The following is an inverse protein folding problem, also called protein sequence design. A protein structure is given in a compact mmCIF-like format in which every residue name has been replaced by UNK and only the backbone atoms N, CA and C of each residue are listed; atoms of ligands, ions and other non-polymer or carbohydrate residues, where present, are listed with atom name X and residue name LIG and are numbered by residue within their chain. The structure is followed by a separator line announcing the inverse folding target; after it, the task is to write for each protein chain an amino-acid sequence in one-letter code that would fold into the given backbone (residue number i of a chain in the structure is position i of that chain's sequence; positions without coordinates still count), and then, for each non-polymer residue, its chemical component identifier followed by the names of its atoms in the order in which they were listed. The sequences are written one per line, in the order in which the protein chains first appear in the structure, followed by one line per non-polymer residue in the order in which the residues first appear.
data_IF_375676152593
#
_entry.id   IF_375676152593
#
_cell.length_a   1.000
_cell.length_b   1.000
_cell.length_c   1.000
_cell.angle_alpha   90.00
_cell.angle_beta   90.00
_cell.angle_gamma   90.00
#
_symmetry.space_group_name_H-M   'P 1'
#
loop_
_entity.id
_entity.type
_entity.pdbx_description
1 polymer ?
#
# COMPACT_ATOMS: atom_id res chain seq x y z
N UNK A 1 7.60 -17.82 7.94
CA UNK A 1 7.81 -16.46 8.90
C UNK A 1 7.11 -15.24 7.96
N UNK A 2 6.14 -14.69 8.54
CA UNK A 2 5.92 -13.45 7.86
C UNK A 2 6.81 -12.41 8.99
N UNK A 3 7.64 -11.50 7.53
CA UNK A 3 8.02 -10.65 7.88
C UNK A 3 7.71 -8.85 8.43
N UNK A 4 6.26 -9.20 8.06
CA UNK A 4 5.58 -7.40 7.87
C UNK A 4 4.40 -8.07 7.30
N UNK A 5 3.14 -7.36 7.99
CA UNK A 5 1.65 -7.43 8.21
C UNK A 5 1.18 -6.25 7.18
N UNK A 6 0.27 -5.83 6.89
CA UNK A 6 -0.73 -5.56 5.69
C UNK A 6 -2.12 -5.35 5.65
N UNK A 7 -3.02 -4.45 5.31
CA UNK A 7 -4.13 -4.18 5.16
C UNK A 7 -5.17 -4.71 3.92
N UNK A 8 -6.42 -5.30 3.45
CA UNK A 8 -6.74 -5.18 2.36
C UNK A 8 -7.24 -4.18 1.97
N UNK A 9 -7.49 -3.27 1.30
CA UNK A 9 -7.67 -2.11 1.14
C UNK A 9 -8.90 -2.25 0.15
N UNK A 10 -8.98 -2.74 -0.75
CA UNK A 10 -9.38 -3.54 -2.17
C UNK A 10 -9.85 -4.60 -2.15
N UNK A 11 -10.57 -5.58 -2.93
CA UNK A 11 -10.33 -7.20 -3.37
C UNK A 11 -9.09 -7.65 -3.60
N UNK A 12 -8.12 -7.09 -4.20
CA UNK A 12 -6.89 -7.45 -4.44
C UNK A 12 -5.46 -6.55 -3.99
N UNK A 13 -5.99 -5.58 -3.33
CA UNK A 13 -4.81 -4.63 -2.75
C UNK A 13 -4.66 -4.45 -1.44
N UNK A 14 -3.32 -4.64 -1.29
CA UNK A 14 -3.11 -4.65 -0.04
C UNK A 14 -2.35 -3.62 0.81
N UNK A 15 -2.74 -2.74 1.40
CA UNK A 15 -1.72 -1.93 2.39
C UNK A 15 -0.29 -2.21 3.00
N UNK A 16 0.65 -2.07 2.72
CA UNK A 16 1.56 -2.05 3.84
C UNK A 16 2.61 -0.77 3.81
N UNK A 17 3.87 -1.32 4.91
CA UNK A 17 4.98 -0.22 4.57
C UNK A 17 5.43 -0.33 3.87
N UNK A 18 6.28 0.53 3.00
CA UNK A 18 7.36 0.25 1.71
C UNK A 18 8.50 -0.32 2.25
N UNK A 19 9.21 -0.12 3.67
CA UNK A 19 10.48 -0.69 4.32
C UNK A 19 10.06 -2.87 3.91
N UNK A 20 8.98 -2.99 3.79
CA UNK A 20 8.46 -4.36 3.86
C UNK A 20 8.66 -5.11 2.27
N UNK A 21 8.73 -4.06 1.52
CA UNK A 21 8.77 -4.62 0.21
C UNK A 21 10.28 -4.69 -0.18
N UNK A 22 10.26 -6.15 -0.93
CA UNK A 22 11.87 -6.45 -1.34
C UNK A 22 12.15 -7.50 -0.27
N UNK A 23 11.13 -7.91 0.87
CA UNK A 23 11.62 -8.47 2.32
C UNK A 23 10.76 -9.86 1.49
N UNK A 24 10.48 -10.65 1.22
CA UNK A 24 9.93 -12.16 0.67
C UNK A 24 8.31 -11.65 0.42
N UNK A 25 8.17 -10.66 -0.32
CA UNK A 25 6.53 -10.43 -0.36
C UNK A 25 5.52 -11.55 -1.57
N UNK A 26 6.39 -12.39 -2.11
CA UNK A 26 6.00 -13.29 -3.19
C UNK A 26 4.47 -13.07 -2.61
N UNK A 27 4.04 -13.94 -1.62
CA UNK A 27 2.82 -13.90 -1.30
C UNK A 27 2.13 -13.48 -0.23
N UNK A 28 1.00 -13.32 -0.15
CA UNK A 28 0.06 -12.10 1.23
C UNK A 28 -1.08 -13.58 1.88
N UNK A 29 -1.00 -14.06 3.04
CA UNK A 29 -2.33 -14.62 4.01
C UNK A 29 -2.84 -13.24 4.10
N UNK A 30 -4.17 -13.54 3.97
CA UNK A 30 -5.38 -12.76 3.92
C UNK A 30 -6.63 -13.50 4.97
N UNK A 31 -6.96 -13.09 5.99
CA UNK A 31 -7.83 -13.70 7.09
C UNK A 31 -7.52 -15.04 7.79
N UNK A 32 -6.16 -14.80 7.76
CA UNK A 32 -5.19 -15.47 8.66
C UNK A 32 -5.51 -15.27 9.94
N UNK A 33 -5.75 -16.35 11.35
CA UNK A 33 -5.35 -15.43 12.81
C UNK A 33 -3.72 -16.25 13.10
N UNK A 34 -3.25 -17.12 12.39
CA UNK A 34 -2.30 -17.43 12.83
C UNK A 34 -1.20 -17.00 11.70
N UNK A 35 0.64 -16.75 12.25
CA UNK A 35 1.33 -16.27 12.15
C UNK A 35 2.38 -17.21 11.04
N UNK A 36 1.43 -17.85 10.40
CA UNK A 36 2.35 -19.11 9.99
C UNK A 36 1.88 -18.85 8.46
N UNK A 37 0.62 -18.03 8.37
CA UNK A 37 -0.52 -18.03 7.06
C UNK A 37 -0.65 -18.85 6.01
N UNK A 38 -0.40 -19.99 7.12
CA UNK A 38 -0.82 -21.25 6.06
C UNK A 38 -2.00 -22.31 6.71
N UNK A 39 -2.12 -22.25 8.20
CA UNK A 39 -3.67 -22.74 8.83
C UNK A 39 -4.97 -22.45 8.48
N UNK A 40 -4.98 -21.35 8.25
CA UNK A 40 -6.36 -20.86 7.84
C UNK A 40 -5.80 -19.46 6.91
N UNK A 41 -7.26 -18.90 6.53
CA UNK A 41 -7.46 -18.16 5.43
C UNK A 41 -7.39 -18.60 4.02
N UNK A 42 -6.62 -17.53 3.56
CA UNK A 42 -5.88 -17.68 2.00
C UNK A 42 -4.75 -17.07 1.70
N UNK A 43 -3.76 -17.25 0.85
CA UNK A 43 -2.91 -17.35 0.09
C UNK A 43 -2.86 -16.73 -1.25
N UNK A 44 -2.78 -15.39 -1.17
CA UNK A 44 -2.68 -15.07 -2.66
C UNK A 44 -1.37 -14.61 -3.78
N UNK A 45 -1.23 -14.90 -4.27
CA UNK A 45 0.63 -14.06 -4.57
C UNK A 45 0.52 -12.68 -5.08
N UNK A 46 1.25 -12.49 -4.93
CA UNK A 46 1.82 -10.74 -5.56
C UNK A 46 2.15 -10.73 -6.85
N UNK A 47 1.50 -9.81 -7.50
CA UNK A 47 1.76 -9.70 -9.01
C UNK A 47 2.73 -8.28 -9.00
N UNK A 48 2.34 -7.68 -8.24
CA UNK A 48 3.00 -6.04 -8.14
C UNK A 48 3.01 -5.55 -6.88
N UNK A 49 4.55 -5.40 -6.26
CA UNK A 49 4.40 -4.30 -5.34
C UNK A 49 5.24 -3.06 -6.20
N UNK A 50 4.51 -1.62 -5.21
CA UNK A 50 4.94 -0.56 -5.73
C UNK A 50 5.10 0.64 -4.20
N UNK A 51 5.74 1.26 -4.20
CA UNK A 51 6.61 1.75 -2.65
C UNK A 51 6.04 3.40 -3.18
N UNK A 52 5.59 3.99 -1.84
CA UNK A 52 5.22 5.09 -2.39
C UNK A 52 6.25 6.31 -2.85
N UNK A 53 6.30 7.13 -4.30
CA UNK A 53 6.89 7.68 -4.69
C UNK A 53 7.73 8.56 -4.45
N UNK A 54 6.96 9.12 -2.68
CA UNK A 54 7.63 10.11 -1.76
C UNK A 54 8.54 9.70 -0.49
N UNK A 55 8.55 8.33 -1.28
CA UNK A 55 9.11 7.25 0.26
C UNK A 55 10.56 7.83 0.31
N UNK A 56 11.00 7.72 1.97
CA UNK A 56 12.32 8.14 2.31
C UNK A 56 12.77 7.23 3.25
N UNK A 57 13.34 6.35 2.97
CA UNK A 57 14.05 5.18 4.14
C UNK A 57 15.11 5.55 4.70
N UNK A 58 15.77 6.83 4.39
CA UNK A 58 16.50 7.72 6.11
C UNK A 58 15.66 8.16 6.89
N UNK A 59 14.51 8.71 6.68
CA UNK A 59 13.65 9.67 7.44
C UNK A 59 12.25 8.81 7.97
N UNK A 60 11.66 7.61 7.02
CA UNK A 60 10.71 6.80 7.29
C UNK A 60 9.46 7.74 6.94
N UNK A 61 10.12 8.74 6.13
CA UNK A 61 8.52 9.46 5.29
C UNK A 61 8.34 8.81 4.34
N UNK A 62 6.67 8.70 4.20
CA UNK A 62 6.00 8.45 3.51
C UNK A 62 6.19 6.71 3.03
N UNK A 63 6.38 5.90 4.72
CA UNK A 63 6.77 4.70 4.42
C UNK A 63 5.41 4.05 4.39
N UNK A 64 5.00 3.67 3.10
CA UNK A 64 3.71 3.39 2.47
C UNK A 64 3.90 2.45 1.59
N UNK A 65 3.39 1.41 1.53
CA UNK A 65 3.65 0.64 -0.50
C UNK A 65 2.09 0.13 -0.39
N UNK A 66 1.97 -0.49 -1.81
CA UNK A 66 0.85 -0.99 -1.65
C UNK A 66 1.13 -2.61 -2.95
N UNK A 67 0.81 -3.95 -2.51
CA UNK A 67 0.73 -5.06 -3.09
C UNK A 67 -0.23 -5.02 -3.93
N UNK A 68 -0.23 -5.47 -4.83
CA UNK A 68 -1.30 -5.58 -5.52
C UNK A 68 -1.19 -6.88 -5.85
N UNK A 69 -2.65 -7.83 -6.16
CA UNK A 69 -2.76 -9.40 -5.81
C UNK A 69 -2.97 -9.96 -7.02
N UNK A 70 -2.98 -11.41 -7.59
CA UNK A 70 -2.94 -11.93 -9.14
C UNK A 70 -4.32 -12.42 -8.92
N UNK A 71 -5.45 -12.58 -8.10
CA UNK A 71 -6.92 -12.39 -7.94
C UNK A 71 -7.13 -11.87 -6.63
N UNK A 72 -9.07 -11.73 -7.13
CA UNK A 72 -9.39 -10.96 -5.45
C UNK A 72 -9.47 -12.34 -4.46
N UNK A 73 -9.47 -11.52 -3.28
CA UNK A 73 -9.73 -11.85 -2.26
C UNK A 73 -11.53 -12.05 -1.62
N UNK A 74 -11.31 -13.56 -1.27
CA UNK A 74 -12.93 -13.58 -0.58
C UNK A 74 -13.28 -12.86 0.90
N UNK A 75 -12.45 -12.36 1.66
CA UNK A 75 -12.11 -11.20 2.76
C UNK A 75 -12.89 -10.12 2.40
N UNK A 76 -13.76 -9.45 3.24
CA UNK A 76 -13.57 -8.27 3.14
C UNK A 76 -12.49 -7.10 3.58
N UNK A 77 -12.49 -6.04 2.89
CA UNK A 77 -11.64 -4.85 2.89
C UNK A 77 -12.10 -4.53 3.77
N UNK A 78 -10.71 -3.72 4.38
CA UNK A 78 -11.13 -2.64 5.52
C UNK A 78 -11.36 -1.31 4.74
N UNK A 79 -12.36 -0.71 5.69
CA UNK A 79 -12.47 0.94 5.16
C UNK A 79 -11.26 1.77 4.88
N UNK A 80 -10.74 2.69 4.41
CA UNK A 80 -9.67 3.36 4.75
C UNK A 80 -10.12 4.77 5.22
N UNK A 81 -10.04 5.24 5.91
CA UNK A 81 -10.10 7.00 6.40
C UNK A 81 -9.19 7.87 5.62
N UNK A 82 -9.17 8.70 5.10
CA UNK A 82 -8.83 9.80 5.18
C UNK A 82 -8.83 11.08 5.74
N UNK A 83 -9.57 11.12 6.73
CA UNK A 83 -10.16 12.08 7.81
C UNK A 83 -8.86 11.85 8.73
N UNK A 84 -8.42 13.65 9.40
CA UNK A 84 -7.87 14.30 9.98
C UNK A 84 -8.17 12.88 11.36
N UNK A 85 -7.05 12.53 12.00
CA UNK A 85 -6.73 11.88 13.25
C UNK A 85 -6.50 12.70 14.67
N UNK A 86 -7.19 13.39 15.40
CA UNK A 86 -6.74 13.80 16.63
C UNK A 86 -5.97 13.55 17.56
N UNK A 87 -5.27 14.11 18.37
CA UNK A 87 -4.55 13.60 19.60
C UNK A 87 -5.70 13.06 20.53
N UNK A 88 -5.11 12.02 21.91
CA UNK A 88 -5.91 11.17 22.17
C UNK A 88 -6.82 10.48 22.02
N UNK A 89 -6.85 10.29 20.35
CA UNK A 89 -7.95 9.64 19.43
C UNK A 89 -7.85 8.31 19.97
N UNK A 90 -8.95 7.37 20.64
CA UNK A 90 -8.52 5.49 20.85
C UNK A 90 -8.01 4.97 19.54
N UNK A 91 -7.26 4.09 19.71
CA UNK A 91 -7.00 3.73 17.94
C UNK A 91 -6.76 2.22 18.80
N UNK A 92 -6.93 1.17 17.46
CA UNK A 92 -6.38 -0.21 17.41
C UNK A 92 -5.41 -0.46 16.67
N UNK A 93 -4.20 -1.31 17.37
CA UNK A 93 -3.40 -1.99 16.38
C UNK A 93 -3.21 -3.25 16.43
N UNK A 94 -3.29 -4.29 15.16
CA UNK A 94 -3.23 -5.68 15.31
C UNK A 94 -1.69 -6.39 14.39
N UNK A 95 -1.45 -6.97 15.09
CA UNK A 95 -0.69 -8.14 14.45
C UNK A 95 0.24 -9.23 15.25
N UNK A 96 1.68 -9.72 14.79
CA UNK A 96 1.71 -10.98 15.13
C UNK A 96 2.97 -10.85 15.87
N UNK A 97 3.41 -9.81 15.91
CA UNK A 97 4.71 -8.77 16.30
C UNK A 97 5.52 -9.89 17.52
N UNK A 98 6.95 -9.56 18.15
CA UNK A 98 7.18 -9.96 19.11
C UNK A 98 6.26 -9.21 20.57
N UNK A 99 6.04 -9.98 21.35
CA UNK A 99 5.22 -9.22 22.35
C UNK A 99 6.17 -8.61 23.50
N UNK A 100 6.68 -7.95 23.26
CA UNK A 100 7.90 -7.59 24.18
C UNK A 100 9.46 -7.40 23.07
N UNK A 101 10.43 -6.41 23.12
CA UNK A 101 11.74 -6.01 22.87
C UNK A 101 12.74 -7.19 22.47
N UNK A 102 12.45 -8.36 23.39
CA UNK A 102 12.77 -9.30 23.14
C UNK A 102 12.34 -10.57 23.07
N UNK A 103 11.10 -10.45 22.68
CA UNK A 103 10.63 -11.44 22.98
C UNK A 103 10.01 -12.36 21.62
N UNK A 104 9.08 -13.52 21.88
CA UNK A 104 8.54 -14.06 20.17
C UNK A 104 8.01 -13.37 19.80
N UNK A 105 7.86 -13.71 18.38
CA UNK A 105 6.32 -13.79 17.81
C UNK A 105 5.32 -14.29 18.03
N UNK A 106 4.06 -13.25 18.10
CA UNK A 106 2.76 -14.18 18.33
C UNK A 106 2.52 -15.27 17.18
N UNK A 107 2.22 -16.28 18.07
CA UNK A 107 1.65 -17.45 16.89
C UNK A 107 0.12 -17.20 16.52
N UNK A 108 -0.33 -16.48 16.96
CA UNK A 108 -1.59 -15.50 17.37
C UNK A 108 -2.00 -14.38 16.75
N UNK A 109 -2.84 -13.94 15.89
CA UNK A 109 -3.18 -12.34 15.82
C UNK A 109 -3.66 -11.71 17.40
N UNK A 110 -2.98 -10.91 17.48
CA UNK A 110 -3.23 -9.87 18.84
C UNK A 110 -3.47 -9.16 18.49
N UNK A 111 -4.27 -7.71 19.97
CA UNK A 111 -4.46 -6.73 19.39
C UNK A 111 -4.28 -5.67 20.74
N UNK A 112 -4.20 -4.22 20.34
CA UNK A 112 -4.17 -3.93 21.42
C UNK A 112 -4.44 -2.16 21.57
N UNK A 113 -5.26 -1.52 22.31
CA UNK A 113 -5.71 -0.51 22.10
C UNK A 113 -4.53 0.63 22.55
N UNK A 114 -4.71 1.59 21.58
CA UNK A 114 -3.49 2.56 21.63
C UNK A 114 -4.27 3.86 21.63
N UNK A 115 -3.64 5.02 22.08
CA UNK A 115 -4.01 6.30 21.87
C UNK A 115 -3.01 7.42 20.82
N UNK A 116 -4.01 7.97 19.85
CA UNK A 116 -3.02 9.34 19.15
C UNK A 116 -2.17 9.73 20.10
N UNK A 117 -0.99 10.25 19.99
CA UNK A 117 -0.11 11.49 20.29
C UNK A 117 -0.16 12.31 19.75
N UNK A 118 -0.25 13.75 20.39
CA UNK A 118 -0.06 14.79 19.60
C UNK A 118 1.05 14.95 18.58
N UNK A 119 0.86 15.42 17.95
CA UNK A 119 2.74 15.79 16.70
C UNK A 119 3.76 16.31 17.34
N UNK A 120 3.61 17.49 18.38
CA UNK A 120 4.74 18.28 18.97
C UNK A 120 5.10 17.53 20.14
N UNK A 121 4.30 16.74 20.78
CA UNK A 121 4.63 15.87 22.04
C UNK A 121 5.11 14.46 21.98
N UNK A 122 4.75 14.14 20.62
CA UNK A 122 5.42 13.31 20.01
C UNK A 122 7.22 13.24 19.69
N UNK A 123 7.20 14.44 18.99
CA UNK A 123 8.50 14.94 18.49
C UNK A 123 9.12 14.77 19.95
N UNK A 124 8.78 15.74 20.66
CA UNK A 124 9.37 16.10 22.24
C UNK A 124 9.48 14.62 22.88
N UNK A 125 8.89 13.41 22.98
CA UNK A 125 9.20 12.19 23.42
C UNK A 125 10.43 11.43 22.73
N UNK A 126 10.18 11.39 20.98
CA UNK A 126 11.33 10.70 20.70
C UNK A 126 12.24 12.12 20.17
N UNK A 127 12.86 13.09 21.26
CA UNK A 127 13.66 14.08 20.87
C UNK A 127 15.29 12.74 20.89
N UNK A 128 15.90 12.87 19.38
CA UNK A 128 17.18 12.10 19.82
C UNK A 128 17.02 10.75 18.27
N UNK A 129 15.94 10.66 18.22
CA UNK A 129 15.44 10.19 16.73
C UNK A 129 15.17 10.59 15.64
N UNK A 130 15.02 9.88 14.45
CA UNK A 130 14.36 10.62 13.26
C UNK A 130 13.38 11.66 13.28
N UNK A 131 13.21 12.93 12.76
CA UNK A 131 11.83 13.64 13.20
C UNK A 131 11.00 13.10 12.51
N UNK A 132 9.59 13.37 13.35
CA UNK A 132 8.23 12.66 13.17
C UNK A 132 7.95 13.84 12.33
N UNK A 133 7.83 13.88 10.79
CA UNK A 133 6.78 14.80 10.43
C UNK A 133 5.46 14.70 9.82
N UNK A 134 4.75 15.50 8.87
CA UNK A 134 3.82 15.16 9.05
C UNK A 134 3.25 14.18 8.67
N UNK A 135 3.66 13.35 7.25
CA UNK A 135 3.75 12.79 6.76
C UNK A 135 3.56 10.93 8.04
N UNK A 136 3.67 11.54 8.94
CA UNK A 136 3.45 10.56 10.45
C UNK A 136 2.52 10.69 10.93
N UNK A 137 1.90 9.70 11.94
CA UNK A 137 1.66 9.60 13.33
C UNK A 137 2.16 9.08 14.26
N UNK A 138 1.65 9.56 15.61
CA UNK A 138 2.13 8.38 16.88
C UNK A 138 1.03 7.91 17.32
N UNK A 139 0.94 6.67 18.15
CA UNK A 139 0.27 6.40 19.04
C UNK A 139 0.41 5.52 20.17
N UNK A 140 0.04 5.35 21.04
CA UNK A 140 0.29 4.69 22.73
C UNK A 140 1.67 5.58 23.28
N UNK A 141 2.40 5.12 23.78
CA UNK A 141 3.12 5.63 24.46
C UNK A 141 3.37 5.69 26.15
N UNK A 142 1.74 5.74 26.72
CA UNK A 142 1.56 5.23 28.37
C UNK A 142 2.39 4.01 28.74
N UNK A 143 3.08 3.25 28.07
CA UNK A 143 4.02 2.09 28.78
C UNK A 143 2.80 0.71 29.01
N UNK A 144 3.71 -0.16 28.68
CA UNK A 144 2.69 -1.97 28.66
C UNK A 144 2.11 -2.12 27.50
N UNK A 145 1.96 -1.37 26.61
CA UNK A 145 1.16 -1.32 25.24
C UNK A 145 1.77 -0.82 24.09
N UNK A 146 1.72 -1.46 23.43
CA UNK A 146 2.41 -1.33 21.74
C UNK A 146 2.53 -2.03 20.98
N UNK A 147 2.59 -2.05 19.28
CA UNK A 147 2.98 -2.06 18.47
C UNK A 147 4.58 -2.76 18.75
N UNK A 148 5.02 -3.57 18.04
CA UNK A 148 6.36 -3.92 18.24
C UNK A 148 6.77 -5.06 16.75
N UNK A 149 8.11 -5.55 16.77
CA UNK A 149 8.64 -6.04 16.20
C UNK A 149 8.21 -7.15 14.92
N UNK A 150 7.83 -6.84 13.83
CA UNK A 150 7.04 -8.48 13.15
C UNK A 150 5.36 -7.92 12.92
N UNK A 151 5.10 -6.48 13.52
CA UNK A 151 3.63 -5.95 13.23
C UNK A 151 3.99 -5.08 11.68
N UNK A 152 5.36 -4.47 11.27
CA UNK A 152 5.44 -3.02 10.58
C UNK A 152 4.36 -3.77 9.21
N UNK A 153 4.15 -2.42 8.68
CA UNK A 153 2.93 -2.68 7.55
C UNK A 153 1.76 -2.91 8.61
N UNK A 154 1.22 -3.23 9.72
CA UNK A 154 0.06 -3.75 9.92
C UNK A 154 -0.34 -2.39 10.15
N UNK A 155 -2.18 -2.83 10.56
CA UNK A 155 -3.06 -1.18 10.49
C UNK A 155 -3.05 -0.89 12.00
N UNK A 156 -3.06 0.34 11.80
CA UNK A 156 -4.13 1.29 12.58
C UNK A 156 -5.03 1.46 12.30
N UNK A 157 -5.92 1.28 13.10
CA UNK A 157 -7.59 1.63 13.29
C UNK A 157 -8.00 2.62 14.01
N UNK A 158 -9.46 3.14 13.71
CA UNK A 158 -10.62 3.39 14.68
C UNK A 158 -11.46 2.79 14.76
N UNK A 159 -12.00 2.85 15.71
CA UNK A 159 -13.45 1.98 15.69
C UNK A 159 -14.10 2.71 16.11
N UNK A 160 -15.22 2.78 15.40
CA UNK A 160 -16.57 3.34 15.36
C UNK A 160 -17.55 2.97 15.07
N UNK A 161 -18.79 2.93 16.01
CA UNK A 161 -19.93 2.42 15.71
C UNK A 161 -19.57 0.81 15.18
N UNK A 162 -18.96 0.14 15.50
CA UNK A 162 -18.65 -1.51 15.25
C UNK A 162 -17.97 -1.41 13.73
N UNK A 163 -17.65 -0.63 13.33
CA UNK A 163 -16.78 -0.41 11.88
C UNK A 163 -15.08 0.34 12.10
N UNK A 164 -14.36 -1.03 11.93
CA UNK A 164 -12.57 -0.38 11.85
C UNK A 164 -12.60 0.48 10.81
N UNK A 165 -11.86 1.48 10.81
CA UNK A 165 -11.47 2.44 9.81
C UNK A 165 -10.10 2.39 9.73
N UNK A 166 -9.29 1.94 8.59
CA UNK A 166 -7.91 2.25 8.59
C UNK A 166 -7.41 3.90 8.34
N UNK A 167 -5.94 4.16 9.34
CA UNK A 167 -6.12 5.33 9.44
C UNK A 167 -4.56 5.91 9.40
N UNK A 168 -4.07 4.68 9.85
CA UNK A 168 -2.27 4.72 9.66
C UNK A 168 -1.70 2.81 9.53
N UNK A 169 -0.52 3.26 9.23
CA UNK A 169 0.49 1.55 8.71
C UNK A 169 1.62 1.57 9.51
N UNK A 170 1.16 0.54 10.52
CA UNK A 170 2.80 0.54 11.39
C UNK A 170 4.15 0.72 10.35
N UNK A 171 4.97 1.23 10.86
CA UNK A 171 6.28 1.79 10.27
C UNK A 171 7.29 1.86 11.03
N UNK A 172 7.58 2.58 12.45
CA UNK A 172 8.75 2.23 13.03
C UNK A 172 8.57 2.59 14.56
N UNK A 173 9.70 2.49 15.39
CA UNK A 173 9.33 2.07 16.74
C UNK A 173 10.95 2.04 17.48
N UNK A 174 10.54 2.87 19.02
CA UNK A 174 11.94 2.30 19.88
C UNK A 174 11.62 1.48 21.18
N UNK A 175 12.35 0.11 20.94
CA UNK A 175 11.34 -0.52 21.77
C UNK A 175 10.46 -1.00 21.21
N UNK A 176 9.73 -1.65 22.64
CA UNK A 176 8.07 -2.36 22.61
C UNK A 176 7.67 -1.52 23.97
N UNK A 177 6.72 -1.23 24.21
CA UNK A 177 5.86 -0.67 25.02
C UNK A 177 6.31 -0.02 26.18
N UNK A 178 7.50 1.14 25.95
CA UNK A 178 8.08 1.66 26.63
C UNK A 178 7.46 3.09 27.33
N UNK A 179 7.24 3.99 28.11
CA UNK A 179 6.65 5.04 28.46
C UNK A 179 7.01 5.76 27.49
N UNK A 180 6.61 6.78 27.30
CA UNK A 180 7.24 8.08 26.32
C UNK A 180 7.55 7.60 24.97
N UNK A 181 7.58 6.75 24.63
CA UNK A 181 8.11 6.16 23.28
C UNK A 181 6.74 5.44 22.76
N UNK A 182 5.99 5.99 22.10
CA UNK A 182 4.94 5.70 21.01
C UNK A 182 5.29 5.10 19.78
N UNK A 183 5.02 3.68 19.32
CA UNK A 183 5.17 3.50 17.91
C UNK A 183 4.22 5.04 16.68
N UNK A 184 5.15 4.59 15.91
CA UNK A 184 5.39 5.39 14.61
C UNK A 184 4.52 4.82 13.53
N UNK A 185 3.53 5.48 12.55
CA UNK A 185 2.52 5.36 11.76
C UNK A 185 2.95 5.83 10.60
N UNK A 186 2.51 5.91 9.44
CA UNK A 186 2.47 6.41 8.45
C UNK A 186 1.01 7.18 8.41
N UNK A 187 0.51 7.95 8.09
CA UNK A 187 -0.27 8.95 8.29
C UNK A 187 -1.29 8.82 6.89
N UNK A 188 -1.99 7.95 6.94
CA UNK A 188 -2.92 7.72 5.35
C UNK A 188 -3.84 9.04 4.76
N UNK A 189 -3.82 9.87 5.42
CA UNK A 189 -4.33 11.23 5.05
C UNK A 189 -3.59 12.08 4.40
N UNK A 190 -2.53 11.87 4.55
CA UNK A 190 -1.46 12.73 3.94
C UNK A 190 -1.13 11.87 2.68
N UNK A 191 -1.09 10.18 2.23
CA UNK A 191 -1.15 9.62 1.04
C UNK A 191 -2.03 9.18 0.34
N UNK A 192 -2.96 9.98 0.30
CA UNK A 192 -4.64 10.39 -0.04
C UNK A 192 -3.76 9.66 -1.53
N UNK A 193 -3.28 10.42 -2.16
CA UNK A 193 -3.59 10.90 -3.13
C UNK A 193 -2.75 9.66 -4.26
N UNK A 194 -1.72 8.77 -3.23
CA UNK A 194 -1.45 7.54 -3.68
C UNK A 194 -2.08 6.39 -3.60
N UNK A 195 -2.82 6.59 -2.52
CA UNK A 195 -4.09 5.34 -2.07
C UNK A 195 -5.61 5.56 -2.53
N UNK A 196 -5.92 6.34 -2.48
CA UNK A 196 -7.26 6.37 -3.42
C UNK A 196 -7.29 6.22 -4.90
N UNK A 197 -6.48 5.87 -5.62
CA UNK A 197 -7.08 5.44 -7.01
C UNK A 197 -6.10 3.96 -7.26
N UNK A 198 -6.37 3.19 -5.77
CA UNK A 198 -6.47 1.18 -5.97
C UNK A 198 -7.33 1.24 -5.15
N UNK A 199 -8.28 2.01 -4.77
CA UNK A 199 -9.50 2.17 -3.87
C UNK A 199 -11.24 1.66 -5.30
N UNK A 200 -10.64 2.68 -5.90
CA UNK A 200 -11.93 2.58 -7.32
C UNK A 200 -11.94 1.37 -7.96
N UNK A 201 -10.39 0.69 -7.41
CA UNK A 201 -10.79 -0.80 -8.39
C UNK A 201 -11.76 -1.92 -7.37
N UNK A 202 -12.62 -2.37 -8.48
CA UNK A 202 -13.05 -3.71 -7.63
C UNK A 202 -13.96 -4.11 -9.24
N UNK A 203 -13.89 -5.52 -8.92
CA UNK A 203 -12.91 -6.63 -9.04
C UNK A 203 -12.65 -6.86 -10.36
N UNK A 204 -11.62 -7.66 -10.79
CA UNK A 204 -11.33 -8.04 -11.89
C UNK A 204 -12.07 -9.45 -12.20
N UNK A 205 -13.17 -9.23 -12.79
CA UNK A 205 -14.00 -10.57 -13.63
C UNK A 205 -12.77 -11.65 -14.32
N UNK A 206 -13.05 -12.72 -13.17
CA UNK A 206 -12.76 -13.84 -13.89
C UNK A 206 -12.73 -14.06 -14.93
N UNK A 207 -12.40 -14.62 -15.70
CA UNK A 207 -12.49 -15.22 -17.29
C UNK A 207 -13.73 -16.79 -17.06
N UNK A 208 -14.71 -16.75 -17.16
CA UNK A 208 -15.39 -17.91 -17.04
C UNK A 208 -15.19 -19.00 -18.00
N UNK A 209 -15.01 -20.17 -17.25
CA UNK A 209 -14.89 -21.03 -18.31
C UNK A 209 -15.84 -21.93 -19.47
N UNK A 210 -15.32 -22.23 -20.25
CA UNK A 210 -16.18 -23.17 -21.27
C UNK A 210 -17.67 -22.49 -21.60
N UNK A 211 -17.66 -22.66 -23.49
CA UNK A 211 -18.53 -23.81 -24.05
C UNK A 211 -17.70 -23.23 -25.83
N UNK A 212 -17.47 -24.54 -26.61
CA UNK A 212 -16.86 -24.69 -28.12
C UNK A 212 -18.58 -24.90 -29.07
N UNK A 213 -17.73 -25.16 -30.13
CA UNK A 213 -17.09 -24.01 -31.74
C UNK A 213 -18.34 -24.22 -32.46
N UNK A 214 -17.83 -22.69 -33.37
CA UNK A 214 -18.11 -23.04 -34.61
C UNK A 214 -19.61 -22.48 -35.09
N UNK A 215 -20.09 -21.55 -36.40
CA UNK A 215 -18.72 -21.79 -38.01
C UNK A 215 -18.62 -20.36 -38.94
N UNK A 216 -17.26 -19.97 -39.01
CA UNK A 216 -16.92 -19.07 -40.60
C UNK A 216 -18.08 -18.03 -41.00
N UNK A 217 -17.09 -17.45 -41.82
CA UNK A 217 -16.62 -16.39 -42.43
C UNK A 217 -17.64 -16.17 -43.89
N UNK A 218 -17.61 -15.59 -44.87
CA UNK A 218 -17.02 -14.00 -45.10
C UNK A 218 -17.75 -12.30 -46.01
N UNK A 219 -17.22 -11.23 -45.89
CA UNK A 219 -18.00 -10.63 -46.63
C UNK A 219 -16.75 -9.63 -46.39
N UNK A 220 -16.32 -8.62 -47.79
CA UNK A 220 -15.64 -7.91 -48.21
C UNK A 220 -16.08 -6.47 -48.29
N UNK A 221 -15.26 -5.22 -48.31
CA UNK A 221 -15.03 -3.90 -48.52
C UNK A 221 -15.37 -3.07 -49.73
N UNK A 222 -15.66 -2.24 -49.53
CA UNK A 222 -14.62 -0.95 -50.53
C UNK A 222 -13.78 0.13 -49.43
N UNK A 223 -12.84 0.71 -50.39
CA UNK A 223 -12.17 1.75 -50.10
C UNK A 223 -12.28 3.28 -50.04
N UNK A 224 -11.66 4.73 -49.13
CA UNK A 224 -11.28 5.31 -49.86
C UNK A 224 -10.24 5.99 -49.37
N UNK A 225 -9.35 6.72 -50.31
CA UNK A 225 -7.73 6.94 -49.95
C UNK A 225 -7.79 8.30 -49.74
N UNK A 226 -7.08 8.73 -48.39
CA UNK A 226 -5.73 10.29 -49.06
C UNK A 226 -4.87 9.86 -48.04
N UNK A 227 -3.72 10.44 -48.22
CA UNK A 227 -2.17 10.20 -47.90
C UNK A 227 -2.01 11.26 -46.81
N UNK A 228 -1.24 10.89 -45.68
CA UNK A 228 -0.19 11.68 -45.22
C UNK A 228 0.73 12.65 -45.70
N UNK A 229 0.61 13.53 -44.29
CA UNK A 229 2.92 13.75 -43.97
C UNK A 229 2.39 14.16 -42.13
N UNK A 230 3.11 13.93 -41.65
CA UNK A 230 4.79 12.92 -41.49
C UNK A 230 4.71 12.54 -40.22
N UNK A 231 4.65 11.12 -40.35
CA UNK A 231 4.47 10.94 -38.64
C UNK A 231 5.89 9.78 -38.85
N UNK A 232 6.64 10.85 -37.54
CA UNK A 232 7.83 10.11 -36.61
C UNK A 232 7.45 8.98 -36.05
N UNK A 233 7.82 7.73 -36.54
CA UNK A 233 7.57 6.63 -35.64
C UNK A 233 7.77 6.86 -34.11
N UNK A 234 6.18 6.62 -33.60
CA UNK A 234 5.84 6.19 -32.28
C UNK A 234 7.05 6.05 -31.57
N UNK A 235 7.72 6.61 -30.30
CA UNK A 235 8.25 5.79 -29.73
C UNK A 235 8.12 4.73 -29.12
N UNK A 236 8.95 3.78 -29.00
CA UNK A 236 8.68 2.12 -28.25
C UNK A 236 7.92 2.81 -27.00
N UNK A 237 6.44 2.48 -26.55
CA UNK A 237 6.10 2.37 -25.67
C UNK A 237 4.81 4.12 -25.23
N UNK A 238 5.17 4.63 -26.49
CA UNK A 238 4.09 5.48 -27.02
C UNK A 238 3.03 5.27 -27.73
N UNK A 239 2.90 3.68 -28.19
CA UNK A 239 1.72 3.33 -29.25
C UNK A 239 0.75 3.79 -28.06
N UNK A 240 0.28 3.80 -26.79
CA UNK A 240 -1.43 3.34 -26.13
C UNK A 240 -1.32 4.60 -24.90
N UNK A 241 -0.51 5.28 -24.94
CA UNK A 241 -0.12 6.50 -24.00
C UNK A 241 -0.06 7.75 -24.96
N UNK A 242 -0.97 9.05 -24.07
CA UNK A 242 -0.56 10.37 -24.89
C UNK A 242 -0.07 11.58 -23.96
N UNK A 243 0.41 11.04 -22.68
CA UNK A 243 1.28 11.53 -21.69
C UNK A 243 2.47 10.97 -21.00
N UNK A 244 3.05 10.82 -19.64
CA UNK A 244 3.65 9.99 -19.54
C UNK A 244 3.55 8.39 -19.31
N UNK A 245 4.40 7.76 -19.82
CA UNK A 245 3.98 6.42 -19.95
C UNK A 245 5.85 5.65 -18.95
N UNK A 246 4.92 4.43 -18.43
CA UNK A 246 6.00 4.08 -17.35
C UNK A 246 6.43 2.44 -18.40
N UNK A 247 7.58 2.54 -18.58
CA UNK A 247 8.03 1.15 -19.54
C UNK A 247 7.98 -0.19 -18.74
N UNK A 248 8.19 -0.33 -17.42
CA UNK A 248 8.60 -1.06 -16.42
C UNK A 248 7.30 -1.69 -15.68
N UNK A 249 6.06 -1.11 -16.17
CA UNK A 249 4.77 -1.49 -16.48
C UNK A 249 3.56 -1.65 -17.25
N UNK A 250 4.25 -0.92 -18.39
CA UNK A 250 3.22 -0.63 -19.63
C UNK A 250 2.13 -0.26 -19.10
N UNK A 251 2.24 1.23 -18.64
CA UNK A 251 1.19 1.48 -17.87
C UNK A 251 1.32 3.49 -18.36
N UNK A 252 0.11 4.33 -18.21
CA UNK A 252 -0.08 5.87 -18.61
C UNK A 252 0.00 6.47 -17.46
N UNK A 253 0.55 6.99 -17.00
CA UNK A 253 0.86 8.16 -15.71
C UNK A 253 0.05 9.60 -16.31
N UNK A 254 -1.41 9.45 -16.77
CA UNK A 254 -2.31 10.69 -17.52
C UNK A 254 -2.02 11.71 -16.10
N UNK A 255 -1.88 12.08 -15.31
CA UNK A 255 -1.83 12.52 -13.91
C UNK A 255 -0.11 13.09 -14.20
N UNK A 256 0.62 12.90 -14.57
CA UNK A 256 2.05 13.30 -14.76
C UNK A 256 2.23 14.47 -15.51
N UNK A 257 2.49 15.53 -14.76
CA UNK A 257 3.22 16.51 -15.80
C UNK A 257 4.68 16.38 -17.02
N UNK A 258 4.93 17.03 -17.68
CA UNK A 258 6.02 16.75 -19.08
C UNK A 258 7.17 17.02 -18.16
N UNK A 259 7.08 17.76 -17.14
CA UNK A 259 8.18 18.50 -16.18
C UNK A 259 7.98 17.27 -14.76
N UNK A 260 7.62 16.19 -14.38
CA UNK A 260 7.17 14.99 -14.00
C UNK A 260 7.94 13.98 -14.54
N UNK A 261 7.36 13.58 -15.78
CA UNK A 261 7.76 12.87 -16.38
C UNK A 261 9.29 12.69 -16.80
N UNK A 262 9.40 14.02 -17.54
CA UNK A 262 10.62 14.07 -17.71
C UNK A 262 12.07 13.66 -16.39
N UNK A 263 11.59 14.42 -15.48
CA UNK A 263 12.19 14.10 -13.84
C UNK A 263 12.97 12.21 -13.23
N UNK A 264 11.52 11.35 -14.04
CA UNK A 264 12.16 10.31 -13.54
C UNK A 264 12.65 9.29 -14.91
N UNK A 265 13.14 9.77 -16.25
CA UNK A 265 13.36 9.33 -16.77
C UNK A 265 15.11 8.45 -16.81
N UNK A 266 15.46 9.09 -15.83
CA UNK A 266 16.83 8.80 -15.51
C UNK A 266 16.91 7.60 -14.74
N UNK A 267 16.15 7.12 -13.97
CA UNK A 267 15.42 6.35 -12.44
C UNK A 267 14.97 5.40 -13.25
N UNK A 268 13.63 5.22 -13.70
CA UNK A 268 12.32 4.69 -13.93
C UNK A 268 12.14 4.55 -15.54
N UNK A 269 13.04 5.10 -16.65
CA UNK A 269 12.42 5.10 -17.56
C UNK A 269 11.48 5.32 -18.58
N UNK A 270 10.80 6.13 -17.72
CA UNK A 270 9.55 6.78 -18.52
C UNK A 270 9.52 7.82 -19.23
N UNK A 271 8.82 7.70 -19.70
CA UNK A 271 8.65 8.58 -21.58
C UNK A 271 7.53 9.53 -21.86
N UNK A 272 7.96 10.82 -22.05
CA UNK A 272 6.54 11.56 -22.06
C UNK A 272 6.02 11.06 -24.08
N UNK A 273 4.75 10.93 -23.72
CA UNK A 273 4.29 10.91 -25.10
C UNK A 273 2.84 11.38 -25.47
N UNK A 274 3.34 12.74 -25.15
CA UNK A 274 2.26 13.98 -24.98
C UNK A 274 3.19 14.77 -26.43
N UNK A 275 2.32 15.17 -27.27
CA UNK A 275 3.02 16.42 -27.91
C UNK A 275 3.43 17.68 -27.88
#
# INVERSE_FOLDING_TARGET
MTACGGSLIAPNVVLTAAHCIGQGDDYVAIGSHYNNGTKDGEQIKVKQAIKHPKNNAKTNAYDIGVLILECDSKFPAVEVSFDTVAADTPTVVRGWGTTGSEGSMSKVLLEVGVDTVNQEQCNKWMSGENNIDASMLCSGGKGGEDSCQGDSGGPLTMETSGSAKLVGVVSWGVQCAVKNKPGVYSRISMARDFIEPYLKKSPTSAPGTTTAPGPTKPTTMPNATTMRPTTVPPKPGCTTCDVCYYAGADYCLNDFSKEDCEHYIPEHGTLWCGN
#
